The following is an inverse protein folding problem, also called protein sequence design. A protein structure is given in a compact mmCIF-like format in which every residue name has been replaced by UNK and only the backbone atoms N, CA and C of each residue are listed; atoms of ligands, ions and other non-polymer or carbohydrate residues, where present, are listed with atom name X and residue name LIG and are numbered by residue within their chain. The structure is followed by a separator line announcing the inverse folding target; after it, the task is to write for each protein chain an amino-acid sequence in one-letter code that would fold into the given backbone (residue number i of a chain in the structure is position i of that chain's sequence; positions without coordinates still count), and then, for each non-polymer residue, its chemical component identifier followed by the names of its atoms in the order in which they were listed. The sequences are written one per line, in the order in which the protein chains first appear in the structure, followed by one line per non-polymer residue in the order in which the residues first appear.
data_IF_436478675338
#
_entry.id   IF_436478675338
#
_cell.length_a   1.000
_cell.length_b   1.000
_cell.length_c   1.000
_cell.angle_alpha   90.00
_cell.angle_beta   90.00
_cell.angle_gamma   90.00
#
_symmetry.space_group_name_H-M   'P 1'
#
loop_
_entity.id
_entity.type
_entity.pdbx_description
1 polymer ?
#
# COMPACT_ATOMS: atom_id res chain seq x y z
N UNK A 1 -16.16 2.06 14.64
CA UNK A 1 -15.38 2.34 14.12
C UNK A 1 -14.89 2.18 12.73
N UNK A 2 -14.46 0.93 12.56
CA UNK A 2 -14.17 0.38 11.25
C UNK A 2 -15.84 0.38 9.88
N UNK A 3 -16.76 0.47 10.47
CA UNK A 3 -17.32 0.89 9.23
C UNK A 3 -18.21 2.25 9.19
N UNK A 4 -17.95 2.91 9.85
CA UNK A 4 -17.91 4.44 9.99
C UNK A 4 -16.49 4.73 8.52
N UNK A 5 -15.44 4.34 8.96
CA UNK A 5 -14.48 4.52 8.08
C UNK A 5 -14.01 3.91 6.82
N UNK A 6 -15.09 3.13 7.06
CA UNK A 6 -14.93 2.09 5.48
C UNK A 6 -15.72 2.75 5.04
N UNK A 7 -17.15 2.90 5.53
CA UNK A 7 -18.45 4.10 4.49
C UNK A 7 -17.66 5.54 4.15
N UNK A 8 -16.98 5.83 4.79
CA UNK A 8 -16.30 7.31 4.37
C UNK A 8 -15.24 7.26 3.13
N UNK A 9 -14.61 6.16 3.36
CA UNK A 9 -13.24 6.08 2.44
C UNK A 9 -13.59 5.52 1.41
N UNK A 10 -14.72 4.20 1.11
CA UNK A 10 -15.40 4.27 -0.16
C UNK A 10 -16.28 5.05 -0.92
N UNK A 11 -17.29 5.77 -0.05
CA UNK A 11 -17.47 6.83 -0.64
C UNK A 11 -16.38 8.16 -1.58
N UNK A 12 -15.15 8.83 -0.97
CA UNK A 12 -13.98 9.10 -1.35
C UNK A 12 -13.41 8.68 -2.09
N UNK A 13 -13.47 6.96 -2.00
CA UNK A 13 -12.33 6.76 -3.09
C UNK A 13 -12.85 6.05 -4.50
N UNK A 14 -14.22 6.04 -4.65
CA UNK A 14 -15.08 6.06 -5.67
C UNK A 14 -14.45 7.14 -6.73
N UNK A 15 -13.71 5.95 -7.99
CA UNK A 15 -13.20 6.74 -9.18
C UNK A 15 -11.98 7.36 -9.15
N UNK A 16 -11.34 7.61 -7.87
CA UNK A 16 -10.13 8.43 -7.29
C UNK A 16 -9.13 7.15 -7.35
N UNK A 17 -9.05 5.53 -6.96
CA UNK A 17 -8.57 4.92 -6.48
C UNK A 17 -8.66 3.96 -7.89
N UNK A 18 -7.28 3.13 -8.11
CA UNK A 18 -6.89 2.00 -9.46
C UNK A 18 -8.33 0.93 -8.91
N UNK A 19 -8.85 0.76 -10.68
CA UNK A 19 -10.07 -0.36 -10.33
C UNK A 19 -9.51 -1.54 -9.29
N UNK A 20 -8.50 -2.05 -9.84
CA UNK A 20 -7.89 -3.58 -8.96
C UNK A 20 -8.21 -3.43 -7.16
N UNK A 21 -8.08 -1.99 -6.84
CA UNK A 21 -8.34 -1.85 -5.48
C UNK A 21 -10.12 -2.10 -4.95
N UNK A 22 -10.74 -1.22 -5.90
CA UNK A 22 -12.32 -1.78 -5.35
C UNK A 22 -12.61 -3.04 -6.01
N UNK A 23 -11.94 -4.00 -7.25
CA UNK A 23 -12.28 -5.08 -7.43
C UNK A 23 -11.52 -5.86 -6.32
N UNK A 24 -10.79 -5.85 -5.27
CA UNK A 24 -10.04 -6.23 -4.11
C UNK A 24 -11.18 -6.20 -3.04
N UNK A 25 -12.03 -5.14 -2.97
CA UNK A 25 -12.97 -5.02 -1.67
C UNK A 25 -13.96 -5.94 -2.61
N UNK A 26 -14.28 -6.39 -3.31
CA UNK A 26 -15.51 -6.87 -3.81
C UNK A 26 -15.34 -8.21 -3.42
N UNK A 27 -13.94 -8.57 -4.11
CA UNK A 27 -13.46 -10.32 -4.04
C UNK A 27 -12.92 -10.65 -2.95
N UNK A 28 -12.65 -10.08 -1.54
CA UNK A 28 -12.37 -10.44 -0.48
C UNK A 28 -13.37 -9.65 0.82
N UNK A 29 -14.86 -9.66 0.32
CA UNK A 29 -16.29 -9.47 0.67
C UNK A 29 -15.93 -8.35 2.00
N UNK A 30 -14.89 -7.20 1.81
CA UNK A 30 -14.52 -6.59 3.11
C UNK A 30 -15.50 -5.20 3.25
N UNK A 31 -16.73 -5.48 2.46
CA UNK A 31 -18.09 -4.32 2.58
C UNK A 31 -18.95 -5.06 3.62
N UNK A 32 -18.67 -6.55 4.34
CA UNK A 32 -19.37 -7.06 5.69
C UNK A 32 -19.23 -5.87 6.87
N UNK A 33 -20.28 -5.17 7.46
CA UNK A 33 -19.90 -5.13 8.99
C UNK A 33 -18.78 -5.21 9.63
N UNK A 34 -18.42 -4.82 10.35
CA UNK A 34 -17.32 -4.78 11.21
C UNK A 34 -15.40 -5.34 10.82
N UNK A 35 -14.70 -5.30 11.68
CA UNK A 35 -13.33 -5.67 11.36
C UNK A 35 -13.41 -7.07 10.97
N UNK A 36 -12.82 -7.26 9.83
CA UNK A 36 -12.78 -8.75 9.16
C UNK A 36 -12.03 -9.42 10.26
N UNK A 37 -12.59 -10.51 10.43
CA UNK A 37 -12.12 -11.72 11.23
C UNK A 37 -10.84 -12.60 9.83
N UNK A 38 -9.49 -12.47 10.22
CA UNK A 38 -7.97 -13.14 10.05
C UNK A 38 -8.35 -14.54 9.45
N UNK A 39 -9.29 -15.40 9.89
CA UNK A 39 -9.18 -16.71 9.68
C UNK A 39 -10.30 -16.38 7.96
N UNK A 40 -11.20 -15.98 8.48
CA UNK A 40 -12.36 -15.83 6.92
C UNK A 40 -11.67 -15.12 6.04
N UNK A 41 -10.79 -13.68 6.41
CA UNK A 41 -9.93 -12.79 5.49
C UNK A 41 -8.80 -13.85 4.84
N UNK A 42 -8.58 -14.63 5.79
CA UNK A 42 -7.45 -15.84 5.04
C UNK A 42 -7.66 -16.60 4.14
N UNK A 43 -9.11 -17.46 4.50
CA UNK A 43 -9.99 -18.38 3.64
C UNK A 43 -10.02 -18.18 2.32
N UNK A 44 -10.01 -16.70 1.90
CA UNK A 44 -10.35 -16.09 0.62
C UNK A 44 -9.15 -15.64 -0.29
N UNK A 45 -8.89 -15.18 0.35
CA UNK A 45 -6.85 -14.44 -0.04
C UNK A 45 -6.08 -15.22 -0.32
N UNK A 46 -5.75 -16.34 0.69
CA UNK A 46 -4.81 -18.09 0.54
C UNK A 46 -5.17 -18.49 -0.78
N UNK A 47 -5.80 -18.95 -1.20
CA UNK A 47 -6.22 -19.42 -2.39
C UNK A 47 -6.61 -18.87 -3.80
N UNK A 48 -6.16 -17.36 -3.65
CA UNK A 48 -5.80 -16.72 -5.07
C UNK A 48 -4.74 -16.00 -4.89
N UNK A 49 -3.81 -15.78 -4.43
CA UNK A 49 -2.38 -15.06 -4.15
C UNK A 49 -1.96 -15.65 -3.69
N UNK A 50 -1.74 -16.80 -2.90
CA UNK A 50 -0.89 -17.47 -1.88
C UNK A 50 -0.77 -16.85 -0.35
N UNK A 51 -1.28 -15.31 -0.35
CA UNK A 51 -1.22 -14.27 0.78
C UNK A 51 -1.80 -14.69 2.01
N UNK A 52 -1.57 -14.52 3.03
CA UNK A 52 -2.31 -14.89 4.07
C UNK A 52 -1.69 -13.13 4.81
N UNK A 53 -2.57 -12.79 6.17
CA UNK A 53 -2.71 -11.80 7.03
C UNK A 53 -2.62 -12.33 8.30
N UNK A 54 -1.68 -12.11 9.26
CA UNK A 54 -1.53 -12.31 10.28
C UNK A 54 -1.56 -10.92 11.69
N UNK A 55 -2.22 -11.16 12.54
CA UNK A 55 -2.28 -10.18 13.59
C UNK A 55 -1.06 -9.80 14.58
N UNK A 56 -0.70 -8.87 14.75
CA UNK A 56 0.82 -7.87 14.98
C UNK A 56 0.51 -7.36 16.60
N UNK A 57 1.20 -7.09 17.83
CA UNK A 57 1.07 -6.97 18.60
C UNK A 57 0.67 -5.00 18.42
N UNK A 58 1.61 -4.23 17.57
CA UNK A 58 2.22 -3.37 16.90
C UNK A 58 3.31 -3.05 15.81
N UNK A 59 3.90 -2.15 15.47
CA UNK A 59 4.82 -1.79 14.72
C UNK A 59 5.70 -2.95 14.30
N UNK A 60 6.40 -4.24 12.81
CA UNK A 60 7.10 -4.65 13.13
C UNK A 60 8.34 -3.76 12.07
N UNK A 61 9.48 -4.20 13.30
CA UNK A 61 10.62 -3.52 11.89
C UNK A 61 10.88 -3.79 10.57
N UNK A 62 11.76 -3.07 10.04
CA UNK A 62 11.54 -3.25 8.46
C UNK A 62 12.27 -4.77 8.09
N UNK A 63 13.35 -4.61 8.72
CA UNK A 63 13.92 -6.34 8.21
C UNK A 63 12.33 -7.13 8.89
N UNK A 64 12.00 -7.64 9.87
CA UNK A 64 10.70 -8.23 9.91
C UNK A 64 9.60 -8.17 8.80
N UNK A 65 9.38 -6.90 8.91
CA UNK A 65 8.38 -6.73 7.61
C UNK A 65 8.70 -7.44 6.29
N UNK A 66 10.05 -7.08 6.05
CA UNK A 66 10.51 -7.66 4.74
C UNK A 66 10.19 -9.12 4.53
N UNK A 67 10.93 -9.68 5.63
CA UNK A 67 10.68 -10.71 5.41
C UNK A 67 9.45 -11.45 5.53
N UNK A 68 8.48 -10.88 6.30
CA UNK A 68 7.47 -11.26 6.06
C UNK A 68 6.67 -11.53 4.52
N UNK A 69 7.17 -10.11 4.10
CA UNK A 69 6.50 -9.74 2.67
C UNK A 69 6.95 -10.63 1.81
N UNK A 70 8.10 -11.13 1.52
CA UNK A 70 8.70 -12.24 1.08
C UNK A 70 8.27 -13.45 0.97
N UNK A 71 7.76 -13.53 1.97
CA UNK A 71 6.91 -14.83 2.29
C UNK A 71 5.72 -14.70 2.15
N UNK A 72 5.03 -13.81 1.52
CA UNK A 72 3.42 -13.72 1.42
C UNK A 72 2.66 -13.76 2.61
N UNK A 73 3.25 -13.03 3.59
CA UNK A 73 2.47 -12.59 4.82
C UNK A 73 2.72 -10.98 4.93
N UNK A 74 1.34 -10.60 5.43
CA UNK A 74 0.99 -9.06 5.57
C UNK A 74 1.00 -9.51 6.82
N UNK A 75 1.69 -8.86 7.94
CA UNK A 75 1.12 -8.02 8.93
C UNK A 75 -0.21 -7.29 9.33
N UNK A 76 -0.82 -7.10 10.21
CA UNK A 76 -2.03 -6.07 10.50
C UNK A 76 -1.88 -5.99 11.72
N UNK A 77 -1.84 -4.73 12.17
CA UNK A 77 -2.09 -4.26 13.33
C UNK A 77 -3.01 -4.97 14.11
N UNK A 78 -3.19 -5.18 15.86
CA UNK A 78 -4.57 -5.27 16.30
C UNK A 78 -5.12 -4.03 17.36
N UNK A 79 -4.75 -2.77 17.10
CA UNK A 79 -5.68 -1.72 17.59
C UNK A 79 -6.25 -1.21 16.59
N UNK A 80 -7.61 -0.40 16.63
CA UNK A 80 -8.50 0.35 15.59
C UNK A 80 -7.83 1.87 16.22
N UNK A 81 -8.27 2.89 15.11
CA UNK A 81 -8.13 4.34 15.66
C UNK A 81 -9.34 4.95 16.62
N UNK A 82 -8.96 5.99 17.64
CA UNK A 82 -10.52 6.11 18.17
C UNK A 82 -11.15 7.26 17.28
N UNK A 83 -12.18 7.98 17.95
CA UNK A 83 -13.08 8.97 17.16
C UNK A 83 -12.24 10.15 16.79
N UNK A 84 -11.34 10.48 18.05
CA UNK A 84 -10.25 11.91 18.06
C UNK A 84 -9.25 11.67 17.01
N UNK A 85 -9.09 10.76 16.51
CA UNK A 85 -8.23 10.40 15.12
C UNK A 85 -8.70 10.04 14.54
N UNK A 86 -10.09 10.37 13.88
CA UNK A 86 -10.64 9.80 12.42
C UNK A 86 -9.78 10.67 11.62
N UNK A 87 -9.19 11.51 11.13
CA UNK A 87 -8.59 12.22 9.85
C UNK A 87 -7.47 12.28 9.95
N UNK A 88 -6.12 11.74 10.98
CA UNK A 88 -5.25 11.80 10.82
C UNK A 88 -4.53 10.14 12.51
N UNK A 89 -3.88 9.69 11.94
CA UNK A 89 -3.17 9.00 12.96
C UNK A 89 -1.66 8.34 12.28
N UNK A 90 -0.80 8.16 13.53
CA UNK A 90 1.04 8.49 13.24
C UNK A 90 1.20 7.10 12.99
N UNK A 91 0.66 6.53 13.92
CA UNK A 91 0.95 4.76 13.70
C UNK A 91 -0.31 3.91 12.53
N UNK A 92 0.27 3.08 11.98
CA UNK A 92 -0.74 2.61 11.01
C UNK A 92 -1.69 1.06 12.16
N UNK A 93 -3.07 1.78 12.33
CA UNK A 93 -3.72 1.03 12.34
C UNK A 93 -4.80 -0.22 11.71
N UNK A 94 -5.57 -1.53 12.16
CA UNK A 94 -5.83 -2.48 11.94
C UNK A 94 -6.75 -2.13 10.15
N UNK A 95 -6.98 -1.09 10.56
CA UNK A 95 -8.27 -0.19 8.88
C UNK A 95 -6.83 0.30 8.38
N UNK A 96 -5.68 0.97 8.22
CA UNK A 96 -4.93 0.97 7.50
C UNK A 96 -4.41 -0.08 6.72
N UNK A 97 -4.21 -0.90 7.78
CA UNK A 97 -3.21 -2.03 6.73
C UNK A 97 -4.54 -2.96 6.32
N UNK A 98 -5.48 -3.40 7.00
CA UNK A 98 -6.31 -4.27 6.04
C UNK A 98 -7.49 -3.40 5.15
N UNK A 99 -7.75 -2.19 4.91
CA UNK A 99 -8.33 -1.92 4.11
C UNK A 99 -7.71 -0.87 3.15
N UNK A 100 -6.20 -0.58 3.27
CA UNK A 100 -5.65 -0.24 2.24
C UNK A 100 -4.54 -0.88 1.89
N UNK A 101 -3.81 -2.01 2.37
CA UNK A 101 -2.96 -2.76 1.65
C UNK A 101 -3.76 -4.13 1.00
N UNK A 102 -4.81 -4.84 1.83
CA UNK A 102 -5.25 -6.23 1.71
C UNK A 102 -5.88 -6.44 -0.07
N UNK A 103 -6.90 -4.91 -0.62
CA UNK A 103 -7.35 -5.60 -1.51
C UNK A 103 -6.82 -5.56 -2.60
N UNK A 104 -5.97 -4.79 -2.66
CA UNK A 104 -4.71 -4.45 -4.02
C UNK A 104 -3.99 -6.72 -3.56
N UNK A 105 -3.68 -7.03 -2.60
CA UNK A 105 -2.74 -8.55 -2.41
C UNK A 105 -4.07 -9.37 -3.24
N UNK A 106 -5.12 -8.91 -3.59
CA UNK A 106 -6.17 -9.96 -4.57
C UNK A 106 -5.83 -9.65 -5.46
N UNK A 107 -4.85 -8.95 -5.95
CA UNK A 107 -4.58 -8.87 -7.53
C UNK A 107 -3.16 -9.31 -7.99
N UNK A 108 -3.63 -10.40 -8.64
CA UNK A 108 -2.14 -11.59 -8.89
C UNK A 108 -0.62 -10.82 -9.22
N UNK A 109 -0.75 -10.16 -9.95
CA UNK A 109 0.70 -9.37 -10.45
C UNK A 109 0.97 -8.16 -9.25
N UNK A 110 0.42 -7.58 -8.60
CA UNK A 110 0.64 -6.68 -7.40
C UNK A 110 0.89 -7.34 -6.13
N UNK A 111 0.49 -8.15 -6.13
CA UNK A 111 1.06 -9.12 -4.95
C UNK A 111 2.20 -10.28 -5.11
N UNK A 112 2.63 -9.92 -6.27
CA UNK A 112 3.68 -10.58 -6.62
C UNK A 112 4.65 -9.49 -6.74
N UNK A 113 4.78 -8.48 -7.65
CA UNK A 113 5.71 -6.70 -6.86
C UNK A 113 5.77 -6.76 -5.72
N UNK A 114 4.65 -6.77 -4.59
CA UNK A 114 5.30 -6.61 -3.20
C UNK A 114 6.00 -7.71 -2.48
N UNK A 115 5.50 -9.04 -3.05
CA UNK A 115 6.63 -10.18 -2.61
C UNK A 115 8.20 -9.77 -2.92
N UNK A 116 8.17 -9.58 -4.12
CA UNK A 116 9.46 -9.26 -4.85
C UNK A 116 10.30 -7.95 -3.91
N UNK A 117 9.35 -7.03 -3.44
CA UNK A 117 9.70 -5.86 -2.77
C UNK A 117 10.43 -6.45 -1.63
N UNK A 118 9.26 -7.40 -0.95
CA UNK A 118 10.07 -7.84 -0.04
C UNK A 118 11.18 -8.60 0.23
N UNK A 119 11.66 -9.54 -1.11
CA UNK A 119 12.97 -10.36 -0.82
C UNK A 119 13.97 -9.58 -1.38
N UNK A 120 13.56 -8.22 -2.01
CA UNK A 120 15.00 -7.25 -2.17
C UNK A 120 15.37 -6.11 -0.92
N UNK A 121 14.18 -5.98 -0.35
CA UNK A 121 14.71 -5.90 1.43
C UNK A 121 14.92 -6.28 2.31
N UNK A 122 14.71 -7.74 2.15
CA UNK A 122 15.59 -8.77 3.20
C UNK A 122 17.31 -8.90 2.42
N UNK A 123 17.53 -8.87 1.31
CA UNK A 123 18.90 -8.79 0.77
C UNK A 123 19.77 -7.99 1.46
N UNK A 124 21.10 -8.31 1.84
CA UNK A 124 22.16 -7.62 2.57
C UNK A 124 22.32 -5.74 2.09
N UNK A 125 21.95 -5.19 2.79
CA UNK A 125 22.78 -3.63 2.19
C UNK A 125 21.23 -3.03 1.22
N UNK A 126 20.08 -3.68 1.36
CA UNK A 126 19.49 -3.73 0.22
C UNK A 126 17.98 -3.03 1.25
N UNK A 127 17.59 -2.93 2.05
CA UNK A 127 16.45 -2.88 2.85
C UNK A 127 15.91 -1.13 2.98
N UNK A 128 17.09 -0.53 2.87
CA UNK A 128 16.64 1.59 2.60
C UNK A 128 15.80 1.73 1.38
N UNK A 129 17.05 0.71 0.54
CA UNK A 129 16.31 1.06 -1.13
C UNK A 129 15.06 0.47 -1.13
N UNK A 130 14.49 -0.64 -0.86
CA UNK A 130 13.60 -1.40 -1.12
C UNK A 130 12.11 -0.60 0.13
N UNK A 131 12.81 -0.09 1.00
CA UNK A 131 11.43 0.98 1.84
C UNK A 131 11.17 1.73 0.91
N UNK A 132 11.89 2.56 0.30
CA UNK A 132 11.78 3.76 -0.31
C UNK A 132 10.79 3.70 -1.45
N UNK A 133 11.24 2.42 -2.32
CA UNK A 133 10.29 1.86 -3.26
C UNK A 133 9.17 1.54 -3.08
N UNK A 134 8.71 0.61 -1.93
CA UNK A 134 7.97 0.44 -1.38
C UNK A 134 7.31 1.38 -0.21
N UNK A 135 7.56 2.65 0.01
CA UNK A 135 6.81 4.25 -0.12
C UNK A 135 6.21 4.77 -0.94
N UNK A 136 7.22 4.72 -2.44
CA UNK A 136 6.80 5.40 -3.08
C UNK A 136 5.82 4.56 -4.32
N UNK A 137 5.61 3.29 -4.10
CA UNK A 137 4.73 2.39 -4.54
C UNK A 137 3.57 2.56 -3.84
N UNK A 138 3.55 1.09 -2.92
CA UNK A 138 2.80 0.45 -2.39
C UNK A 138 2.22 1.02 -1.46
N UNK A 139 2.73 2.38 -0.74
CA UNK A 139 2.36 3.00 0.52
C UNK A 139 1.42 4.51 -0.23
N UNK A 140 2.38 5.05 -1.00
CA UNK A 140 1.90 6.62 -1.10
C UNK A 140 1.92 6.48 -2.90
N UNK A 141 1.78 5.56 -3.65
CA UNK A 141 1.86 5.64 -5.00
C UNK A 141 0.88 6.27 -5.37
N UNK A 142 0.90 6.87 -6.59
CA UNK A 142 -0.29 7.39 -7.38
C UNK A 142 -0.01 6.59 -8.88
N UNK A 143 -1.05 6.51 -9.90
CA UNK A 143 -1.16 6.03 -10.83
C UNK A 143 -1.81 6.54 -11.89
N UNK A 144 -2.26 6.46 -13.17
CA UNK A 144 -2.31 6.88 -14.32
C UNK A 144 -3.49 5.73 -15.14
N UNK A 145 -4.37 5.79 -15.07
CA UNK A 145 -5.85 4.72 -15.41
C UNK A 145 -7.00 5.50 -16.43
N UNK A 146 -6.63 5.18 -17.59
CA UNK A 146 -7.72 5.52 -18.39
C UNK A 146 -7.30 7.05 -18.63
N UNK A 147 -6.04 7.62 -18.60
CA UNK A 147 -5.54 8.40 -18.29
C UNK A 147 -5.61 9.86 -17.32
N UNK A 148 -6.87 9.80 -16.34
CA UNK A 148 -7.14 9.97 -14.94
C UNK A 148 -5.69 9.81 -14.01
N UNK A 149 -5.46 10.45 -13.14
CA UNK A 149 -4.69 10.34 -12.08
C UNK A 149 -5.40 9.58 -10.72
N UNK A 150 -4.87 8.51 -10.73
CA UNK A 150 -5.38 7.65 -9.22
C UNK A 150 -4.68 6.87 -8.31
N UNK A 151 -5.14 6.91 -7.11
CA UNK A 151 -4.40 6.31 -6.09
C UNK A 151 -4.16 4.94 -5.86
N UNK A 152 -3.23 4.74 -5.94
CA UNK A 152 -2.32 2.98 -6.30
C UNK A 152 -1.95 2.83 -4.37
N UNK A 153 -1.42 4.01 -3.69
CA UNK A 153 -1.15 3.64 -2.19
C UNK A 153 -2.38 3.39 -1.32
N UNK A 154 -1.39 1.79 -0.30
CA UNK A 154 -2.29 2.09 0.74
C UNK A 154 -2.46 3.42 2.09
N UNK A 155 -1.67 3.87 1.74
CA UNK A 155 -1.66 5.28 2.70
C UNK A 155 -2.67 6.43 2.46
N UNK A 156 -2.71 6.76 1.62
CA UNK A 156 -3.59 7.24 0.48
C UNK A 156 -5.03 6.63 0.37
N UNK A 157 -5.11 5.82 0.55
CA UNK A 157 -6.41 4.72 0.36
C UNK A 157 -6.60 4.92 1.20
N UNK A 158 -6.11 4.77 3.00
CA UNK A 158 -6.90 4.88 4.35
C UNK A 158 -6.82 6.32 4.54
N UNK A 159 -6.27 7.19 4.05
CA UNK A 159 -6.31 8.64 4.81
C UNK A 159 -7.06 9.74 4.04
N UNK A 160 -8.02 9.82 4.04
CA UNK A 160 -9.43 10.85 3.96
C UNK A 160 -8.32 12.61 3.64
N UNK A 161 -7.29 12.93 4.35
CA UNK A 161 -6.90 13.76 4.16
C UNK A 161 -5.94 13.98 3.29
N UNK A 162 -5.41 13.34 3.15
CA UNK A 162 -3.79 12.49 2.33
C UNK A 162 -4.13 12.40 1.03
N UNK A 163 -5.29 11.71 0.51
CA UNK A 163 -6.24 11.74 -0.23
C UNK A 163 -6.71 12.44 -1.26
N UNK A 164 -6.97 13.66 -0.87
CA UNK A 164 -7.33 14.52 -1.15
C UNK A 164 -6.11 15.81 -1.44
N UNK A 165 -5.68 15.69 -0.66
CA UNK A 165 -4.15 16.31 -0.76
C UNK A 165 -3.10 16.21 -1.99
N UNK A 166 -2.76 14.67 -2.48
CA UNK A 166 -1.93 13.85 -3.06
C UNK A 166 -2.86 14.24 -4.38
N UNK A 167 -4.15 14.34 -4.89
CA UNK A 167 -4.95 14.38 -6.09
C UNK A 167 -5.02 15.94 -6.22
N UNK A 168 -5.04 16.72 -5.52
CA UNK A 168 -6.08 17.93 -5.70
C UNK A 168 -5.04 19.24 -5.66
N UNK A 169 -4.33 19.09 -4.29
CA UNK A 169 -3.33 20.08 -4.31
C UNK A 169 -2.42 20.84 -5.24
N UNK A 170 -2.19 21.99 -5.34
CA UNK A 170 -1.08 22.89 -6.27
C UNK A 170 0.25 22.78 -5.56
N UNK A 171 0.22 22.58 -4.03
CA UNK A 171 1.58 22.05 -3.25
C UNK A 171 2.56 21.06 -3.63
N UNK A 172 1.75 20.06 -3.86
CA UNK A 172 2.47 18.80 -4.24
C UNK A 172 3.26 19.02 -5.30
N UNK A 173 4.46 18.02 -5.55
CA UNK A 173 5.07 17.87 -6.84
C UNK A 173 4.50 16.43 -7.07
N UNK A 174 4.13 16.53 -8.13
CA UNK A 174 3.85 15.00 -9.05
C UNK A 174 4.82 14.53 -10.09
N UNK A 175 5.75 13.79 -10.12
CA UNK A 175 6.76 13.43 -11.36
C UNK A 175 6.27 11.91 -10.99
N UNK A 176 6.59 11.53 -12.28
CA UNK A 176 6.84 10.61 -12.93
C UNK A 176 7.33 9.09 -12.26
N UNK A 177 7.00 7.83 -11.90
CA UNK A 177 7.40 6.96 -10.95
C UNK A 177 8.55 6.20 -11.81
N UNK A 178 9.77 6.07 -11.32
CA UNK A 178 10.83 5.47 -11.58
C UNK A 178 11.73 4.36 -10.65
N UNK A 179 12.08 3.23 -11.09
CA UNK A 179 13.14 2.65 -9.80
C UNK A 179 13.81 3.64 -8.96
N UNK A 180 14.97 4.31 -10.14
CA UNK A 180 15.49 5.09 -10.14
C UNK A 180 15.25 6.34 -8.91
N UNK A 181 14.28 6.82 -9.19
CA UNK A 181 13.68 8.07 -8.48
C UNK A 181 13.27 7.64 -7.22
N UNK A 182 12.36 6.36 -7.08
CA UNK A 182 12.02 6.09 -5.88
C UNK A 182 12.96 5.81 -4.98
N UNK A 183 13.78 5.28 -5.14
CA UNK A 183 15.53 4.97 -4.41
C UNK A 183 16.01 6.40 -4.29
N UNK A 184 16.27 7.09 -5.17
CA UNK A 184 16.69 8.39 -4.89
C UNK A 184 15.92 9.70 -3.93
N UNK A 185 14.65 8.72 -3.35
CA UNK A 185 13.40 9.85 -2.82
C UNK A 185 13.52 9.60 -1.62
N UNK A 186 13.99 10.36 -0.68
CA UNK A 186 14.01 10.03 0.98
C UNK A 186 12.49 10.29 1.11
N UNK A 187 11.91 9.86 2.32
CA UNK A 187 10.30 10.14 2.71
C UNK A 187 10.32 10.36 4.15
N UNK A 188 9.31 11.04 5.13
CA UNK A 188 8.89 10.71 6.46
C UNK A 188 7.29 10.26 6.27
N UNK A 189 7.18 9.70 7.78
CA UNK A 189 6.08 9.20 8.36
C UNK A 189 5.27 9.61 8.71
N UNK A 190 5.51 11.01 9.15
CA UNK A 190 4.90 11.70 10.08
C UNK A 190 4.18 13.45 9.45
N UNK A 191 4.27 13.10 8.21
CA UNK A 191 3.84 14.63 7.17
C UNK A 191 3.23 14.06 6.18
N UNK A 192 2.66 14.77 5.70
CA UNK A 192 1.50 14.50 4.21
C UNK A 192 3.09 14.85 3.43
N UNK A 193 2.79 13.78 2.78
CA UNK A 193 3.99 14.28 1.44
C UNK A 193 3.99 15.34 0.64
N UNK A 194 5.07 16.10 0.55
CA UNK A 194 5.41 17.37 -0.57
C UNK A 194 5.44 16.53 -2.05
N UNK A 195 5.98 15.33 -2.22
CA UNK A 195 5.93 14.91 -3.72
C UNK A 195 5.62 13.20 -3.87
N UNK A 196 4.38 13.36 -4.69
CA UNK A 196 3.94 11.78 -4.93
C UNK A 196 4.57 11.15 -6.70
N UNK A 197 4.94 10.18 -6.66
CA UNK A 197 5.17 9.70 -7.91
C UNK A 197 4.26 9.19 -8.18
N UNK A 198 4.04 9.37 -9.91
CA UNK A 198 3.08 8.78 -10.44
C UNK A 198 3.46 7.94 -11.58
N UNK A 199 3.05 6.32 -11.32
CA UNK A 199 3.18 5.55 -12.51
C UNK A 199 2.37 6.18 -13.93
N UNK A 200 3.12 5.31 -15.03
CA UNK A 200 2.10 5.74 -16.38
C UNK A 200 0.89 4.72 -15.88
N UNK A 201 1.08 3.35 -15.43
CA UNK A 201 0.36 2.64 -15.08
C UNK A 201 0.55 1.36 -13.95
N UNK A 202 -0.52 0.54 -13.40
CA UNK A 202 0.39 -0.47 -12.36
C UNK A 202 0.89 -1.37 -12.95
N UNK A 203 0.63 -1.26 -14.22
CA UNK A 203 1.09 -2.76 -15.35
C UNK A 203 2.60 -2.25 -15.47
N UNK A 204 3.14 -1.13 -15.59
CA UNK A 204 4.24 -0.37 -15.91
C UNK A 204 5.27 -0.39 -14.68
N UNK A 205 4.34 -0.08 -13.35
CA UNK A 205 5.35 -0.16 -12.81
C UNK A 205 5.33 -1.66 -11.80
N UNK A 206 4.52 -2.52 -11.97
CA UNK A 206 5.06 -3.96 -11.61
C UNK A 206 6.28 -4.60 -12.59
N UNK A 207 5.56 -3.96 -13.69
CA UNK A 207 7.12 -4.51 -14.75
C UNK A 207 8.37 -4.09 -14.50
N UNK A 208 8.75 -2.37 -14.11
CA UNK A 208 9.54 -2.50 -13.47
C UNK A 208 10.02 -2.66 -12.34
N UNK A 209 9.53 -2.72 -11.62
CA UNK A 209 10.01 -3.56 -10.19
C UNK A 209 10.24 -4.93 -10.42
N UNK A 210 9.46 -5.69 -10.68
CA UNK A 210 9.83 -7.46 -11.26
C UNK A 210 10.94 -7.82 -12.05
N UNK A 211 11.26 -6.56 -12.80
CA UNK A 211 12.68 -6.39 -13.38
C UNK A 211 13.91 -6.60 -12.42
N UNK A 212 13.82 -6.08 -11.51
CA UNK A 212 15.15 -5.76 -10.67
C UNK A 212 15.43 -7.18 -10.24
N UNK A 213 16.83 -6.43 -9.57
CA UNK A 213 17.73 -7.76 -8.80
C UNK A 213 18.47 -6.94 -7.89
N UNK A 214 18.78 -7.32 -6.91
CA UNK A 214 18.76 -7.04 -5.51
C UNK A 214 20.65 -6.35 -6.11
N UNK A 215 21.52 -6.96 -7.31
CA UNK A 215 22.83 -6.16 -7.62
C UNK A 215 22.28 -4.71 -8.30
N UNK A 216 21.38 -5.05 -8.97
CA UNK A 216 20.67 -3.64 -9.74
C UNK A 216 20.46 -2.21 -9.09
N UNK A 217 19.80 -2.48 -7.64
CA UNK A 217 20.00 -1.60 -7.07
C UNK A 217 21.07 -0.55 -6.34
N UNK A 218 22.06 -1.42 -6.24
CA UNK A 218 23.28 -0.68 -6.04
C UNK A 218 23.65 0.22 -7.06
N UNK A 219 23.12 0.42 -8.76
CA UNK A 219 23.46 1.04 -9.39
C UNK A 219 23.01 2.58 -9.16
N UNK A 220 21.89 2.46 -8.06
CA UNK A 220 21.05 3.79 -7.75
C UNK A 220 21.16 4.22 -6.49
#
# INVERSE_FOLDING_TARGET
MWDLLFARQVELLGGRVVAPFLDGIDLLKLAHPGVPDVDGLNAILTPRTGWRVVAVPGLVPDETFFAMLSERVFPVGNFIRTRDQLDYLEAPDCFHDMFGHIPMLAHHDFAEMTRHIGELGSAAGQGERASRIYWHSVEFGLAREGGELKILGAGLASSLGEAHFSLESDEVERLPFSVARAVATPYRNDVFQPLYLVSESLERTIAEVMALTPEALIAF
#
